data_IF_730295799979
#
_entry.id   IF_730295799979
#
_cell.length_a   1.000
_cell.length_b   1.000
_cell.length_c   1.000
_cell.angle_alpha   90.00
_cell.angle_beta   90.00
_cell.angle_gamma   90.00
#
_symmetry.space_group_name_H-M   'P 1'
#
loop_
_entity.id
_entity.type
_entity.pdbx_description
1 polymer ?
#
# COMPACT_ATOMS: atom_id res chain seq x y z
N UNK A 1 26.40 -74.39 50.97
CA UNK A 1 26.58 -73.17 51.69
C UNK A 1 25.81 -71.93 50.74
N UNK A 2 25.29 -71.18 51.47
CA UNK A 2 24.48 -70.21 51.00
C UNK A 2 25.22 -68.77 50.84
N UNK A 3 24.63 -68.28 50.24
CA UNK A 3 25.34 -66.83 50.11
C UNK A 3 26.07 -65.91 49.29
N UNK A 4 25.22 -64.80 48.35
CA UNK A 4 25.15 -64.18 48.10
C UNK A 4 25.97 -63.08 47.84
N UNK A 5 26.28 -61.56 46.69
CA UNK A 5 26.39 -61.24 47.08
C UNK A 5 25.87 -59.91 45.51
N UNK A 6 25.38 -59.05 45.87
CA UNK A 6 24.39 -58.53 44.44
C UNK A 6 25.18 -57.67 43.46
N UNK A 7 24.25 -57.39 42.42
CA UNK A 7 24.45 -55.91 41.72
C UNK A 7 25.45 -55.27 40.23
N UNK A 8 24.50 -55.06 39.49
CA UNK A 8 25.13 -53.71 38.90
C UNK A 8 24.06 -53.87 37.83
N UNK A 9 22.92 -53.38 37.65
CA UNK A 9 21.78 -53.37 36.53
C UNK A 9 22.36 -51.93 36.09
N UNK A 10 23.13 -51.39 35.49
CA UNK A 10 23.26 -50.23 34.95
C UNK A 10 23.11 -50.21 33.03
N UNK A 11 21.78 -50.03 33.04
CA UNK A 11 21.71 -49.05 31.42
C UNK A 11 20.52 -48.42 31.70
N UNK A 12 21.33 -46.92 31.25
CA UNK A 12 20.51 -45.77 31.19
C UNK A 12 20.10 -45.52 29.81
N UNK A 13 18.75 -45.42 29.70
CA UNK A 13 17.69 -45.10 28.79
C UNK A 13 16.86 -44.17 28.75
N UNK A 14 17.80 -43.21 28.34
CA UNK A 14 17.22 -41.52 28.39
C UNK A 14 15.57 -41.66 28.01
N UNK A 15 14.80 -40.70 28.57
CA UNK A 15 13.64 -40.07 27.97
C UNK A 15 13.64 -38.50 28.22
N UNK A 16 14.75 -37.98 27.18
CA UNK A 16 14.46 -36.42 27.76
C UNK A 16 13.76 -35.31 26.66
N UNK A 17 12.78 -35.74 26.12
CA UNK A 17 12.30 -34.93 24.81
C UNK A 17 10.37 -35.01 25.74
N UNK A 18 9.66 -36.09 26.36
CA UNK A 18 8.52 -35.59 26.73
C UNK A 18 8.08 -34.43 27.54
N UNK A 19 9.31 -34.25 28.45
CA UNK A 19 8.88 -33.40 29.98
C UNK A 19 9.25 -31.41 29.11
N UNK A 20 10.32 -31.82 28.09
CA UNK A 20 10.49 -30.32 27.74
C UNK A 20 9.78 -29.51 26.59
N UNK A 21 9.05 -30.56 25.63
CA UNK A 21 7.89 -30.51 25.10
C UNK A 21 6.39 -29.79 26.01
N UNK A 22 6.44 -30.95 27.13
CA UNK A 22 5.59 -30.32 28.42
C UNK A 22 5.30 -29.01 28.76
N UNK A 23 6.82 -28.76 29.52
CA UNK A 23 6.86 -27.34 29.76
C UNK A 23 7.11 -26.48 28.79
N UNK A 24 6.93 -26.59 27.40
CA UNK A 24 6.66 -25.65 26.92
C UNK A 24 5.31 -25.88 26.63
N UNK A 25 4.15 -26.53 26.11
CA UNK A 25 3.25 -26.80 26.43
C UNK A 25 2.62 -25.69 27.14
N UNK A 26 2.78 -26.12 28.52
CA UNK A 26 2.32 -25.32 29.82
C UNK A 26 2.59 -24.16 30.14
N UNK A 27 3.90 -23.32 29.62
CA UNK A 27 4.63 -22.07 29.41
C UNK A 27 3.35 -20.85 28.45
N UNK A 28 3.43 -22.07 27.19
CA UNK A 28 2.11 -21.39 25.98
C UNK A 28 1.05 -21.33 26.60
N UNK A 29 0.47 -22.44 27.31
CA UNK A 29 -0.87 -22.40 27.55
C UNK A 29 -1.15 -21.04 28.95
N UNK A 30 0.00 -20.88 30.00
CA UNK A 30 0.43 -19.49 30.95
C UNK A 30 -0.17 -18.28 30.23
N UNK A 31 0.75 -18.34 28.98
CA UNK A 31 1.07 -17.06 28.17
C UNK A 31 -0.24 -16.93 27.80
N UNK A 32 -1.00 -17.99 26.61
CA UNK A 32 -1.92 -17.57 25.90
C UNK A 32 -3.49 -17.05 27.33
N UNK A 33 -3.31 -17.82 28.78
CA UNK A 33 -4.19 -17.12 29.58
C UNK A 33 -4.17 -15.81 29.99
N UNK A 34 -2.70 -15.40 30.26
CA UNK A 34 -2.32 -14.07 30.54
C UNK A 34 -2.79 -13.15 29.38
N UNK A 35 -2.43 -13.60 28.05
CA UNK A 35 -2.71 -12.49 26.80
C UNK A 35 -4.15 -12.60 26.35
N UNK A 36 -5.15 -13.51 27.20
CA UNK A 36 -6.29 -13.62 27.43
C UNK A 36 -7.37 -12.46 28.30
N UNK A 37 -6.80 -12.66 29.69
CA UNK A 37 -6.58 -11.61 31.00
C UNK A 37 -6.25 -9.76 30.32
N UNK A 38 -5.34 -10.23 29.95
CA UNK A 38 -5.26 -8.41 29.40
C UNK A 38 -6.09 -8.22 28.22
N UNK A 39 -6.44 -8.73 27.61
CA UNK A 39 -7.00 -8.48 26.55
C UNK A 39 -8.80 -8.11 26.82
N UNK A 40 -9.03 -8.71 28.16
CA UNK A 40 -10.04 -8.73 28.94
C UNK A 40 -10.12 -6.85 29.42
N UNK A 41 -9.30 -7.31 30.19
CA UNK A 41 -8.85 -5.57 31.00
C UNK A 41 -8.80 -4.17 29.76
N UNK A 42 -8.01 -4.69 28.55
CA UNK A 42 -8.38 -3.81 26.97
C UNK A 42 -9.54 -3.51 27.37
N UNK A 43 -10.32 -4.19 26.70
CA UNK A 43 -12.02 -4.12 26.27
C UNK A 43 -12.61 -3.18 27.37
N UNK A 44 -12.55 -4.05 28.60
CA UNK A 44 -12.94 -2.76 29.89
C UNK A 44 -12.38 -1.75 29.91
N UNK A 45 -11.37 -1.23 29.43
CA UNK A 45 -10.71 0.17 29.47
C UNK A 45 -11.06 0.83 28.20
N UNK A 46 -11.45 0.32 27.37
CA UNK A 46 -12.46 0.79 25.92
C UNK A 46 -13.90 0.92 26.36
N UNK A 47 -14.43 -0.15 27.11
CA UNK A 47 -16.35 0.26 27.55
C UNK A 47 -15.68 1.69 28.75
N UNK A 48 -14.88 1.58 29.96
CA UNK A 48 -14.97 2.62 30.84
C UNK A 48 -14.64 4.02 29.49
N UNK A 49 -13.61 4.38 28.34
CA UNK A 49 -14.17 5.39 27.81
C UNK A 49 -14.79 5.94 26.81
N UNK A 50 -15.95 4.99 26.96
CA UNK A 50 -17.27 5.49 25.89
C UNK A 50 -18.35 5.80 27.11
N UNK A 51 -17.76 5.49 28.48
CA UNK A 51 -18.78 6.21 29.44
C UNK A 51 -18.71 7.79 29.94
N UNK A 52 -18.86 8.56 29.16
CA UNK A 52 -18.81 10.13 29.43
C UNK A 52 -19.88 10.46 28.84
N UNK A 53 -20.69 11.43 29.36
CA UNK A 53 -22.41 11.51 29.59
C UNK A 53 -22.90 11.79 28.69
N UNK A 54 -23.83 10.33 28.29
CA UNK A 54 -25.24 10.14 28.14
C UNK A 54 -25.86 10.93 27.26
N UNK A 55 -26.63 10.00 26.02
CA UNK A 55 -28.33 10.00 26.34
C UNK A 55 -28.88 9.10 25.09
N UNK A 56 -29.60 8.34 25.77
CA UNK A 56 -30.62 7.19 25.66
C UNK A 56 -31.08 6.94 24.28
N UNK A 57 -30.84 5.56 23.05
CA UNK A 57 -31.96 4.24 24.22
C UNK A 57 -32.35 3.54 23.29
N UNK A 58 -31.99 2.34 24.13
CA UNK A 58 -33.06 0.66 23.63
C UNK A 58 -32.72 -0.25 22.64
N UNK A 59 -32.25 -0.89 22.81
CA UNK A 59 -32.41 -2.81 22.04
C UNK A 59 -33.42 -2.76 22.21
N UNK A 60 -34.21 -2.66 21.12
CA UNK A 60 -34.78 -4.16 21.14
C UNK A 60 -34.92 -5.25 19.71
N UNK A 61 -34.45 -6.05 19.14
CA UNK A 61 -35.35 -7.03 18.57
C UNK A 61 -35.38 -7.37 17.12
N UNK A 62 -33.84 -7.64 16.52
CA UNK A 62 -33.56 -8.91 15.49
C UNK A 62 -35.43 -9.53 15.84
N UNK A 63 -36.10 -9.69 14.28
CA UNK A 63 -36.85 -10.59 14.15
C UNK A 63 -36.46 -11.05 12.71
N UNK A 64 -35.84 -12.36 12.71
CA UNK A 64 -35.24 -12.87 11.13
C UNK A 64 -36.42 -12.84 9.99
N UNK A 65 -35.85 -12.59 8.94
CA UNK A 65 -36.08 -13.71 7.72
C UNK A 65 -36.74 -12.68 6.70
N UNK A 66 -36.01 -13.07 5.15
CA UNK A 66 -36.90 -13.34 3.91
C UNK A 66 -36.03 -12.42 2.50
N UNK A 67 -35.18 -12.05 2.21
CA UNK A 67 -34.91 -13.21 1.35
C UNK A 67 -35.16 -12.68 -0.52
N UNK A 68 -34.46 -12.47 -1.34
CA UNK A 68 -34.87 -12.48 -3.00
C UNK A 68 -34.76 -10.90 -3.61
N UNK A 69 -34.89 -10.73 -4.57
CA UNK A 69 -33.79 -11.30 -6.05
C UNK A 69 -33.78 -10.23 -6.45
N UNK A 70 -33.19 -10.76 -8.01
CA UNK A 70 -33.81 -9.41 -9.17
C UNK A 70 -33.49 -7.78 -9.21
N UNK A 71 -32.99 -7.38 -10.72
CA UNK A 71 -32.35 -7.73 -11.85
C UNK A 71 -32.26 -6.16 -12.02
N UNK A 72 -31.36 -6.26 -12.95
CA UNK A 72 -30.65 -5.47 -14.28
C UNK A 72 -32.41 -4.75 -14.85
N UNK A 73 -32.13 -4.30 -16.30
CA UNK A 73 -30.76 -3.11 -16.70
C UNK A 73 -31.51 -2.00 -17.08
N UNK A 74 -29.89 -1.52 -17.50
CA UNK A 74 -30.12 -0.71 -18.71
C UNK A 74 -30.85 1.11 -18.81
N UNK A 75 -30.56 2.05 -19.80
CA UNK A 75 -31.15 2.95 -20.06
C UNK A 75 -29.97 3.93 -20.22
N UNK A 76 -29.00 3.90 -21.78
CA UNK A 76 -28.53 4.62 -22.10
C UNK A 76 -29.16 6.39 -22.43
N UNK A 77 -28.12 7.42 -22.60
CA UNK A 77 -28.13 7.92 -23.75
C UNK A 77 -28.01 9.52 -22.94
N UNK A 78 -27.05 10.20 -23.38
CA UNK A 78 -26.44 11.65 -23.36
C UNK A 78 -27.36 12.13 -24.52
N UNK A 79 -27.56 13.31 -24.67
CA UNK A 79 -26.63 13.96 -24.82
C UNK A 79 -27.10 15.96 -24.79
N UNK A 80 -26.20 17.14 -24.66
CA UNK A 80 -26.52 17.98 -25.20
C UNK A 80 -26.69 19.27 -24.26
N UNK A 81 -25.23 20.14 -24.27
CA UNK A 81 -24.58 21.35 -24.11
C UNK A 81 -26.21 22.40 -24.80
N UNK A 82 -26.15 23.65 -23.80
CA UNK A 82 -26.45 24.93 -24.42
C UNK A 82 -26.38 25.70 -23.48
N UNK A 83 -25.27 26.12 -22.89
CA UNK A 83 -25.37 27.64 -23.05
C UNK A 83 -25.46 29.02 -22.18
N UNK A 84 -24.37 29.35 -21.45
CA UNK A 84 -23.81 30.83 -21.00
C UNK A 84 -25.08 31.12 -20.08
N UNK A 85 -24.16 31.39 -19.00
CA UNK A 85 -23.90 33.35 -17.98
C UNK A 85 -25.30 33.36 -18.00
N UNK A 86 -25.77 34.19 -16.38
CA UNK A 86 -25.29 35.41 -16.23
C UNK A 86 -25.71 35.27 -14.17
N UNK A 87 -25.42 36.14 -14.10
CA UNK A 87 -25.80 36.54 -12.20
C UNK A 87 -26.36 36.25 -10.95
N UNK A 88 -26.38 35.26 -10.29
CA UNK A 88 -27.20 35.77 -8.96
C UNK A 88 -28.77 35.36 -8.20
N UNK A 89 -29.31 34.14 -8.26
CA UNK A 89 -30.02 33.80 -7.40
C UNK A 89 -29.93 32.29 -6.59
N UNK A 90 -30.32 32.14 -5.66
CA UNK A 90 -30.25 30.64 -5.11
C UNK A 90 -31.10 29.33 -5.32
N UNK A 91 -30.38 28.50 -6.04
CA UNK A 91 -31.02 27.23 -6.09
C UNK A 91 -31.43 26.31 -5.45
N UNK A 92 -32.86 26.12 -4.65
CA UNK A 92 -33.16 25.42 -4.35
C UNK A 92 -32.60 23.57 -3.85
N UNK A 93 -31.93 23.61 -3.05
CA UNK A 93 -32.00 22.38 -2.18
C UNK A 93 -32.86 21.10 -2.77
N UNK A 94 -32.00 20.38 -3.74
CA UNK A 94 -32.18 18.82 -3.97
C UNK A 94 -31.80 17.73 -3.53
N UNK A 95 -31.96 17.75 -2.43
CA UNK A 95 -31.63 16.54 -1.66
C UNK A 95 -30.77 15.18 -2.10
N UNK A 96 -29.49 14.94 -2.09
CA UNK A 96 -28.69 13.90 -1.85
C UNK A 96 -29.46 13.08 -0.45
N UNK A 97 -29.75 12.38 -0.62
CA UNK A 97 -30.34 10.99 0.33
C UNK A 97 -29.53 11.44 1.87
N UNK A 98 -30.24 11.39 3.21
CA UNK A 98 -29.68 12.77 4.20
C UNK A 98 -28.45 11.89 5.09
N UNK A 99 -28.32 11.01 4.84
CA UNK A 99 -27.06 9.81 5.01
C UNK A 99 -25.74 10.27 4.14
N UNK A 100 -26.03 10.82 3.13
CA UNK A 100 -24.92 11.26 2.63
C UNK A 100 -24.48 12.34 2.52
N UNK A 101 -25.55 13.82 2.72
CA UNK A 101 -25.57 14.78 3.26
C UNK A 101 -24.96 14.73 4.95
N UNK A 102 -25.33 13.93 5.69
CA UNK A 102 -24.47 13.90 6.97
C UNK A 102 -23.33 13.18 7.10
N UNK A 103 -22.82 12.29 6.55
CA UNK A 103 -21.46 11.69 5.90
C UNK A 103 -20.71 12.69 5.45
N UNK A 104 -21.08 13.53 4.29
CA UNK A 104 -20.10 14.45 3.84
C UNK A 104 -19.93 15.54 4.88
N UNK A 105 -20.62 15.79 5.81
CA UNK A 105 -20.51 16.84 7.25
C UNK A 105 -19.85 16.34 8.01
N UNK A 106 -20.20 15.38 8.41
CA UNK A 106 -19.22 14.68 9.54
C UNK A 106 -17.78 14.15 9.04
N UNK A 107 -17.64 13.82 7.69
CA UNK A 107 -16.42 13.78 7.27
C UNK A 107 -15.07 15.60 7.09
N UNK A 108 -15.96 16.35 6.95
CA UNK A 108 -15.73 17.66 6.73
C UNK A 108 -15.35 18.52 8.70
N UNK A 109 -16.65 18.04 9.17
CA UNK A 109 -16.09 18.59 10.40
C UNK A 109 -14.55 17.41 11.24
N UNK A 110 -14.49 15.93 10.62
CA UNK A 110 -13.27 15.39 11.30
C UNK A 110 -11.93 16.16 10.20
N UNK A 111 -12.20 16.38 9.14
CA UNK A 111 -10.81 17.17 8.75
C UNK A 111 -10.56 18.27 9.14
N UNK A 112 -11.93 19.04 9.28
CA UNK A 112 -11.57 20.33 9.98
C UNK A 112 -10.78 20.40 11.36
N UNK A 113 -11.27 19.72 12.30
CA UNK A 113 -10.62 19.05 13.61
C UNK A 113 -9.25 18.47 13.40
N UNK A 114 -8.83 17.75 12.33
CA UNK A 114 -7.66 17.46 12.05
C UNK A 114 -6.52 18.46 11.66
N UNK A 115 -7.48 19.49 11.06
CA UNK A 115 -6.72 20.68 10.22
C UNK A 115 -6.22 21.78 11.50
N UNK A 116 -6.71 21.61 12.38
CA UNK A 116 -7.21 22.86 13.28
C UNK A 116 -6.04 21.82 14.79
N UNK A 117 -6.01 20.72 14.98
CA UNK A 117 -5.08 19.64 16.01
C UNK A 117 -3.73 20.35 15.33
N UNK A 118 -3.58 20.25 13.61
CA UNK A 118 -2.69 20.40 13.13
C UNK A 118 -1.82 21.57 13.16
N UNK A 119 -2.47 22.72 12.77
CA UNK A 119 -2.48 24.05 12.01
C UNK A 119 -1.57 24.75 13.45
N UNK A 120 -2.52 23.96 15.14
CA UNK A 120 -1.70 24.82 16.10
C UNK A 120 0.17 24.52 16.63
N UNK A 121 0.34 23.32 15.79
CA UNK A 121 1.89 22.43 15.72
C UNK A 121 2.56 23.20 15.07
N UNK A 122 2.00 23.94 13.51
CA UNK A 122 2.46 24.06 12.53
C UNK A 122 3.00 25.36 12.60
N UNK A 123 1.99 26.48 13.08
CA UNK A 123 1.75 27.88 13.23
C UNK A 123 2.42 28.22 13.94
N UNK A 124 2.92 27.12 15.15
CA UNK A 124 3.88 27.99 16.20
C UNK A 124 5.16 27.81 16.14
N UNK A 125 5.59 26.40 15.16
CA UNK A 125 7.40 26.05 14.56
C UNK A 125 7.53 27.43 13.67
N UNK A 126 6.34 27.39 12.25
CA UNK A 126 6.57 28.72 11.96
C UNK A 126 6.71 30.11 12.32
N UNK A 127 5.72 30.50 13.00
CA UNK A 127 5.98 31.56 13.92
C UNK A 127 7.15 31.88 14.70
N UNK A 128 8.10 30.52 15.44
CA UNK A 128 8.93 30.66 15.95
C UNK A 128 10.27 31.08 14.97
N UNK A 129 9.54 30.03 13.88
CA UNK A 129 11.23 30.28 12.67
C UNK A 129 11.49 31.70 12.01
N UNK A 130 9.93 32.10 11.65
CA UNK A 130 10.19 33.53 11.57
C UNK A 130 10.46 34.61 12.33
N UNK A 131 10.21 34.38 13.38
CA UNK A 131 10.63 35.08 14.71
C UNK A 131 11.83 35.01 14.81
N UNK A 132 12.39 33.78 14.40
CA UNK A 132 14.03 33.45 14.94
C UNK A 132 14.72 34.16 13.78
N UNK A 133 13.76 35.10 12.91
CA UNK A 133 14.84 35.15 11.45
C UNK A 133 14.22 36.93 11.56
N UNK A 134 14.30 37.47 12.64
CA UNK A 134 14.54 39.04 12.47
C UNK A 134 15.78 39.44 12.08
N UNK A 135 16.07 38.61 11.23
CA UNK A 135 17.13 39.31 10.06
C UNK A 135 16.31 40.66 9.50
N UNK A 136 17.35 41.44 9.45
CA UNK A 136 16.58 42.82 8.87
C UNK A 136 16.59 43.03 7.06
N UNK A 137 16.43 42.02 6.39
CA UNK A 137 16.55 41.62 5.35
C UNK A 137 14.96 40.92 4.99
N UNK A 138 14.48 40.34 6.03
CA UNK A 138 13.85 39.23 6.33
C UNK A 138 11.86 40.35 5.32
N UNK A 139 11.95 41.08 6.38
CA UNK A 139 10.64 42.25 5.84
C UNK A 139 10.78 42.65 4.62
N UNK A 140 11.90 42.67 4.08
CA UNK A 140 12.09 43.26 2.61
C UNK A 140 12.52 42.41 1.57
N UNK A 141 12.86 40.92 1.84
CA UNK A 141 12.60 39.62 1.09
C UNK A 141 11.13 39.48 0.99
N UNK A 142 10.10 39.17 1.90
CA UNK A 142 8.89 38.61 1.90
C UNK A 142 7.58 40.07 1.57
N UNK A 143 7.81 41.43 1.22
CA UNK A 143 7.55 42.14 0.44
C UNK A 143 7.52 42.18 -1.01
N UNK A 144 8.66 42.00 -0.99
CA UNK A 144 8.97 41.83 -2.47
C UNK A 144 8.45 41.18 -3.31
N UNK A 145 7.36 41.40 -4.54
CA UNK A 145 6.56 40.62 -5.37
C UNK A 145 7.18 39.84 -6.17
N UNK A 146 6.84 38.57 -6.32
CA UNK A 146 7.22 37.80 -7.26
C UNK A 146 7.66 38.32 -8.86
N UNK A 147 8.54 38.18 -9.57
CA UNK A 147 8.49 38.84 -10.82
C UNK A 147 7.45 38.40 -11.43
N UNK A 148 6.57 39.09 -12.57
CA UNK A 148 5.22 38.65 -13.45
C UNK A 148 6.08 37.38 -14.26
N UNK A 149 7.07 37.24 -14.62
CA UNK A 149 7.46 36.13 -15.30
C UNK A 149 7.96 34.81 -14.56
N UNK A 150 7.82 34.69 -13.06
CA UNK A 150 8.08 33.88 -12.41
C UNK A 150 7.36 32.79 -12.44
N UNK A 151 7.51 31.95 -13.30
CA UNK A 151 6.55 30.60 -13.30
C UNK A 151 7.26 29.60 -12.10
N UNK A 152 6.27 29.35 -11.24
CA UNK A 152 6.30 28.16 -10.27
C UNK A 152 7.20 27.03 -11.00
N UNK A 153 8.16 26.27 -10.10
CA UNK A 153 8.54 24.43 -10.81
C UNK A 153 7.62 23.71 -10.65
N UNK A 154 7.35 22.98 -11.69
CA UNK A 154 6.59 22.09 -11.87
C UNK A 154 7.11 20.91 -10.81
N UNK A 155 6.79 20.49 -9.75
CA UNK A 155 7.02 18.90 -8.79
C UNK A 155 6.88 17.61 -9.49
N UNK A 156 6.47 18.07 -10.86
CA UNK A 156 6.36 16.85 -11.76
C UNK A 156 7.84 16.59 -12.59
N UNK A 157 8.36 17.96 -12.74
CA UNK A 157 10.03 17.95 -13.45
C UNK A 157 10.69 17.38 -12.02
N UNK A 158 10.37 17.34 -11.02
CA UNK A 158 11.62 16.69 -10.17
C UNK A 158 11.04 15.19 -9.86
N UNK A 159 9.90 14.85 -9.57
CA UNK A 159 9.42 13.30 -9.90
C UNK A 159 10.04 12.75 -11.31
N UNK A 160 10.46 13.53 -12.00
CA UNK A 160 10.51 12.93 -14.08
C UNK A 160 12.06 12.53 -13.70
N UNK A 161 13.13 12.78 -13.37
CA UNK A 161 14.18 12.68 -12.76
C UNK A 161 14.51 11.80 -11.80
N UNK A 162 13.19 11.39 -10.82
CA UNK A 162 12.99 10.14 -9.92
C UNK A 162 12.08 9.14 -10.39
N UNK A 163 12.33 8.78 -11.18
CA UNK A 163 11.96 7.65 -11.44
C UNK A 163 13.17 6.54 -11.09
N UNK A 164 12.39 5.78 -10.21
CA UNK A 164 12.92 4.79 -9.61
C UNK A 164 14.08 4.06 -10.85
N UNK A 165 15.29 4.03 -10.90
CA UNK A 165 15.75 3.41 -12.04
C UNK A 165 15.65 2.13 -12.00
N UNK A 166 15.05 1.26 -13.16
CA UNK A 166 15.22 -0.17 -13.24
C UNK A 166 16.42 -0.89 -13.32
N UNK A 167 15.88 -1.98 -12.04
CA UNK A 167 16.84 -2.65 -12.40
C UNK A 167 16.90 -4.00 -13.25
N UNK A 168 17.93 -4.27 -13.98
CA UNK A 168 18.37 -5.92 -14.90
C UNK A 168 17.03 -6.73 -13.93
N UNK A 169 16.67 -6.55 -12.80
CA UNK A 169 16.10 -8.13 -12.32
C UNK A 169 13.99 -7.94 -13.10
N UNK A 170 14.36 -6.21 -13.44
CA UNK A 170 12.53 -6.72 -14.01
C UNK A 170 12.51 -7.49 -15.38
N UNK A 171 13.62 -7.61 -16.43
CA UNK A 171 13.76 -8.60 -17.45
C UNK A 171 13.51 -9.55 -17.13
N UNK A 172 13.45 -10.48 -16.04
CA UNK A 172 13.52 -11.84 -15.20
C UNK A 172 12.01 -11.55 -15.48
N UNK A 173 11.21 -10.72 -15.25
CA UNK A 173 9.74 -10.92 -15.24
C UNK A 173 9.26 -10.86 -16.60
N UNK A 174 9.41 -10.57 -17.91
CA UNK A 174 9.50 -10.58 -19.46
C UNK A 174 9.46 -11.57 -19.85
N UNK A 175 8.30 -12.47 -19.13
CA UNK A 175 8.27 -13.74 -20.13
C UNK A 175 7.42 -14.19 -21.03
N UNK A 176 8.00 -14.47 -22.43
CA UNK A 176 6.85 -14.86 -23.51
C UNK A 176 6.22 -15.62 -23.32
N UNK A 177 4.49 -14.97 -23.70
CA UNK A 177 3.07 -16.00 -22.92
C UNK A 177 2.62 -16.69 -24.76
N UNK A 178 2.03 -17.88 -23.79
CA UNK A 178 1.75 -19.01 -25.01
C UNK A 178 1.22 -18.39 -26.54
N UNK A 179 0.38 -17.79 -26.32
CA UNK A 179 -0.68 -16.52 -27.28
C UNK A 179 0.17 -15.41 -27.65
N UNK A 180 1.23 -15.27 -27.01
CA UNK A 180 1.97 -13.95 -27.58
C UNK A 180 3.30 -14.56 -28.74
N UNK A 181 3.09 -13.26 -29.98
CA UNK A 181 4.03 -13.01 -31.12
C UNK A 181 5.06 -12.48 -30.77
N UNK A 182 6.04 -13.20 -31.29
CA UNK A 182 7.78 -13.07 -30.99
C UNK A 182 7.81 -11.33 -30.97
N UNK A 183 6.92 -10.99 -32.11
CA UNK A 183 7.34 -8.95 -32.33
C UNK A 183 6.42 -8.23 -31.31
N UNK A 184 5.28 -8.92 -30.35
CA UNK A 184 4.73 -8.28 -29.14
C UNK A 184 5.57 -8.58 -28.17
N UNK A 185 6.36 -9.43 -28.03
CA UNK A 185 7.36 -9.79 -26.91
C UNK A 185 8.81 -9.16 -26.90
N UNK A 186 9.39 -8.69 -28.15
CA UNK A 186 10.40 -8.38 -28.34
C UNK A 186 10.21 -6.50 -27.83
N UNK A 187 8.89 -6.38 -28.36
CA UNK A 187 8.08 -4.70 -27.92
C UNK A 187 7.79 -4.01 -26.58
N UNK A 188 7.09 -5.78 -25.68
CA UNK A 188 7.40 -5.47 -24.25
C UNK A 188 9.02 -5.83 -23.50
N UNK A 189 10.06 -6.52 -24.41
CA UNK A 189 11.16 -6.80 -23.39
C UNK A 189 11.92 -5.33 -24.20
N UNK A 190 11.84 -4.87 -25.41
CA UNK A 190 12.62 -3.54 -25.46
C UNK A 190 12.23 -2.53 -24.63
N UNK A 191 11.09 -2.09 -24.18
CA UNK A 191 10.70 -0.88 -23.85
C UNK A 191 10.98 -1.28 -22.44
N UNK A 192 11.18 -2.19 -22.00
CA UNK A 192 11.38 -2.56 -20.47
C UNK A 192 13.21 -2.00 -20.33
N UNK A 193 13.78 -2.84 -21.23
CA UNK A 193 15.50 -2.89 -21.75
C UNK A 193 15.92 -0.90 -21.56
N UNK A 194 15.17 -0.48 -22.73
CA UNK A 194 15.42 1.40 -22.94
C UNK A 194 15.39 2.13 -21.09
N UNK A 195 14.31 1.29 -20.54
CA UNK A 195 14.10 1.72 -19.06
C UNK A 195 15.32 1.88 -18.06
N UNK A 196 16.25 1.05 -18.30
CA UNK A 196 17.69 0.63 -17.93
C UNK A 196 18.88 1.44 -18.07
N UNK A 197 19.54 2.56 -17.37
CA UNK A 197 20.24 3.28 -17.65
C UNK A 197 21.74 2.79 -18.41
N UNK A 198 22.02 1.32 -17.51
CA UNK A 198 23.63 1.29 -18.19
C UNK A 198 23.29 -0.84 -17.59
N UNK A 199 22.07 -0.58 -18.77
CA UNK A 199 22.39 -2.93 -18.57
C UNK A 199 23.47 -3.06 -19.73
N UNK A 200 24.07 -4.28 -19.32
CA UNK A 200 25.23 -4.90 -19.71
C UNK A 200 24.14 -5.29 -21.21
N UNK A 201 24.76 -5.90 -22.40
CA UNK A 201 24.42 -6.67 -23.40
C UNK A 201 24.13 -7.81 -22.81
N UNK A 202 24.98 -8.46 -22.41
CA UNK A 202 25.13 -9.69 -22.20
C UNK A 202 23.71 -10.56 -21.23
N UNK A 203 23.83 -9.54 -19.86
CA UNK A 203 22.56 -9.32 -19.49
C UNK A 203 21.07 -9.46 -20.07
N UNK A 204 21.42 -8.62 -21.15
CA UNK A 204 20.17 -8.46 -21.69
C UNK A 204 19.74 -9.81 -22.46
N UNK A 205 20.75 -10.14 -23.47
CA UNK A 205 21.06 -11.42 -24.43
C UNK A 205 20.14 -12.63 -23.34
N UNK A 206 20.92 -12.38 -22.09
CA UNK A 206 20.98 -13.91 -20.99
C UNK A 206 19.26 -13.65 -20.51
N UNK A 207 18.76 -12.65 -20.70
CA UNK A 207 17.53 -12.28 -19.46
C UNK A 207 16.56 -12.45 -20.99
N UNK A 208 16.65 -12.14 -22.12
CA UNK A 208 16.03 -12.20 -23.51
C UNK A 208 15.85 -14.14 -24.12
N UNK A 209 16.82 -14.57 -23.88
CA UNK A 209 16.90 -15.97 -24.30
C UNK A 209 16.03 -16.59 -23.55
N UNK A 210 16.68 -16.52 -21.94
CA UNK A 210 16.10 -17.29 -21.05
C UNK A 210 14.50 -17.02 -21.04
N UNK A 211 13.95 -16.04 -21.17
CA UNK A 211 12.48 -16.09 -20.98
C UNK A 211 11.46 -15.81 -22.77
N UNK A 212 12.24 -16.20 -23.34
CA UNK A 212 11.83 -16.36 -24.75
C UNK A 212 11.32 -17.83 -25.00
N UNK A 213 10.27 -18.21 -25.54
CA UNK A 213 9.33 -19.41 -25.92
C UNK A 213 10.72 -20.30 -26.54
N UNK A 214 10.28 -21.32 -26.19
CA UNK A 214 11.69 -22.76 -26.89
C UNK A 214 10.74 -22.51 -28.81
N UNK A 215 11.67 -22.90 -29.23
CA UNK A 215 11.18 -22.78 -31.06
C UNK A 215 12.19 -22.70 -31.82
N UNK A 216 12.15 -22.44 -32.73
CA UNK A 216 12.89 -22.16 -34.46
C UNK A 216 13.85 -21.05 -34.12
N UNK A 217 13.61 -19.78 -33.44
CA UNK A 217 13.80 -18.61 -33.68
C UNK A 217 15.06 -18.96 -32.21
N UNK A 218 14.57 -19.28 -31.16
CA UNK A 218 15.78 -19.39 -29.74
C UNK A 218 16.96 -20.89 -30.29
N UNK A 219 16.53 -21.52 -31.08
CA UNK A 219 17.76 -22.43 -31.56
C UNK A 219 18.72 -21.97 -32.22
N UNK A 220 17.74 -20.69 -33.40
CA UNK A 220 19.05 -20.16 -34.25
C UNK A 220 19.75 -19.24 -33.50
N UNK A 221 19.82 -18.49 -32.59
CA UNK A 221 19.79 -17.85 -31.57
C UNK A 221 21.05 -18.28 -31.04
N UNK A 222 21.10 -19.43 -30.67
CA UNK A 222 22.39 -20.67 -29.53
C UNK A 222 23.13 -20.77 -30.75
N UNK A 223 22.19 -21.29 -32.32
CA UNK A 223 23.53 -21.63 -33.34
C UNK A 223 25.01 -20.43 -33.63
N UNK A 224 23.82 -19.09 -33.50
CA UNK A 224 24.24 -18.02 -34.18
C UNK A 224 25.42 -17.33 -32.79
N UNK A 225 25.28 -17.85 -31.88
CA UNK A 225 26.16 -17.06 -30.89
C UNK A 225 25.89 -15.86 -30.70
N UNK A 226 24.79 -15.28 -30.28
CA UNK A 226 24.65 -13.87 -30.52
C UNK A 226 25.26 -13.41 -28.79
N UNK A 227 26.03 -12.51 -29.11
CA UNK A 227 26.78 -11.84 -27.82
C UNK A 227 26.25 -10.69 -27.16
N UNK A 228 25.33 -9.76 -28.52
CA UNK A 228 25.10 -8.22 -28.13
C UNK A 228 23.64 -8.36 -28.03
N UNK A 229 22.75 -7.57 -28.11
CA UNK A 229 20.96 -7.12 -28.16
C UNK A 229 20.95 -6.70 -29.90
N UNK A 230 21.91 -6.41 -30.53
CA UNK A 230 22.29 -5.77 -31.70
C UNK A 230 22.10 -7.40 -32.53
N UNK A 231 22.88 -8.41 -32.73
CA UNK A 231 23.02 -9.49 -32.87
C UNK A 231 21.62 -10.46 -33.19
N UNK A 232 21.11 -9.74 -31.88
CA UNK A 232 19.35 -10.77 -31.47
C UNK A 232 18.42 -10.05 -32.47
N UNK A 233 18.75 -8.86 -33.00
CA UNK A 233 17.61 -8.03 -33.65
C UNK A 233 18.08 -8.12 -35.30
N UNK A 234 19.16 -8.60 -35.75
CA UNK A 234 19.58 -8.69 -37.29
C UNK A 234 19.84 -9.82 -37.50
#
# INVERSE_FOLDING_TARGET
MVLTRSMATNNNGEEPCTTTLERQVQTLAVAVECLTKQNHDLEEQLHQRDAGPNNHGKEQKCTSAKSRDQEGPEGSNAPSRQERQDTSRPSVVKTAPPHIVTKMRMMKERMDFMMNALRGRVSSDLNELVHRTNSPFTASITLFPLPLKFRMPQVEAYYRGHRYKKSTACLMSIKQREEETLRSYITRFNKEAFSIDEANDKILVAAFTNRLRKGKFLFSLYKKVAKTMSDVLY
#
